data_IF_893460682514
#
_entry.id   IF_893460682514
#
_cell.length_a   1.000
_cell.length_b   1.000
_cell.length_c   1.000
_cell.angle_alpha   90.00
_cell.angle_beta   90.00
_cell.angle_gamma   90.00
#
_symmetry.space_group_name_H-M   'P 1'
#
loop_
_entity.id
_entity.type
_entity.pdbx_description
1 polymer ?
#
# COMPACT_ATOMS: atom_id res chain seq x y z
N UNK A 1 34.72 -32.84 -21.05
CA UNK A 1 34.00 -31.66 -19.82
C UNK A 1 32.53 -30.81 -20.12
N UNK A 2 31.61 -31.33 -19.09
CA UNK A 2 30.24 -30.50 -19.50
C UNK A 2 30.68 -29.28 -18.37
N UNK A 3 30.21 -28.25 -18.39
CA UNK A 3 30.52 -27.36 -17.85
C UNK A 3 28.61 -27.44 -17.09
N UNK A 4 28.69 -27.33 -16.07
CA UNK A 4 26.87 -27.63 -15.16
C UNK A 4 27.07 -26.04 -14.48
N UNK A 5 26.57 -25.44 -15.38
CA UNK A 5 26.23 -23.94 -14.84
C UNK A 5 24.72 -24.08 -14.10
N UNK A 6 25.26 -24.66 -12.61
CA UNK A 6 24.40 -24.01 -11.52
C UNK A 6 23.87 -22.79 -11.75
N UNK A 7 22.50 -22.70 -12.18
CA UNK A 7 21.43 -21.43 -11.40
C UNK A 7 20.59 -21.53 -9.98
N UNK A 8 21.58 -20.84 -9.54
CA UNK A 8 21.70 -20.53 -8.54
C UNK A 8 19.73 -19.75 -8.22
N UNK A 9 18.95 -20.61 -7.86
CA UNK A 9 17.55 -19.89 -7.47
C UNK A 9 18.05 -19.08 -6.47
N UNK A 10 17.71 -17.83 -6.82
CA UNK A 10 17.32 -16.07 -6.18
C UNK A 10 16.63 -16.32 -5.80
N UNK A 11 16.29 -17.08 -4.52
CA UNK A 11 14.81 -16.55 -3.64
C UNK A 11 14.93 -15.19 -3.19
N UNK A 12 14.50 -14.30 -3.95
CA UNK A 12 14.90 -13.15 -3.86
C UNK A 12 13.17 -13.00 -3.09
N UNK A 13 12.70 -13.09 -1.44
CA UNK A 13 11.66 -12.66 -0.73
C UNK A 13 10.81 -11.80 -1.39
N UNK A 14 10.06 -12.77 -2.52
CA UNK A 14 8.78 -11.22 -2.68
C UNK A 14 7.78 -11.44 -1.52
N UNK A 15 7.55 -10.06 -0.98
CA UNK A 15 6.31 -9.93 0.04
C UNK A 15 5.52 -9.71 -1.03
N UNK A 16 4.34 -10.71 -1.11
CA UNK A 16 3.18 -10.10 -1.45
C UNK A 16 2.11 -9.77 -0.56
N UNK A 17 2.07 -8.56 -0.26
CA UNK A 17 0.84 -7.63 0.48
C UNK A 17 -0.71 -8.19 -0.53
N UNK A 18 -0.90 -9.01 0.18
CA UNK A 18 -2.56 -9.16 -0.23
C UNK A 18 -3.69 -8.40 1.05
N UNK A 19 -3.93 -7.28 0.84
CA UNK A 19 -5.36 -6.34 1.73
C UNK A 19 -6.09 -5.52 1.20
N UNK A 20 -7.00 -4.64 1.53
CA UNK A 20 -7.06 -3.90 1.34
C UNK A 20 -7.05 -2.48 2.13
N UNK A 21 -6.77 -1.45 1.71
CA UNK A 21 -6.07 -0.29 1.93
C UNK A 21 -6.93 0.92 1.93
N UNK A 22 -8.09 1.09 2.84
CA UNK A 22 -8.87 2.53 3.25
C UNK A 22 -8.70 3.55 4.33
N UNK A 23 -8.54 4.83 3.37
CA UNK A 23 -8.92 6.08 4.43
C UNK A 23 -10.19 6.57 4.05
N UNK A 24 -11.15 6.90 5.13
CA UNK A 24 -12.48 7.21 5.51
C UNK A 24 -12.33 9.00 6.09
N UNK A 25 -12.76 9.95 5.91
CA UNK A 25 -13.40 10.83 6.01
C UNK A 25 -14.53 10.51 7.30
N UNK A 26 -14.42 11.23 8.71
CA UNK A 26 -15.16 11.14 9.43
C UNK A 26 -16.84 11.28 8.82
N UNK A 27 -17.58 10.45 9.30
CA UNK A 27 -19.28 10.70 8.95
C UNK A 27 -19.86 11.25 10.39
N UNK A 28 -20.86 12.56 10.39
CA UNK A 28 -21.75 12.53 11.09
C UNK A 28 -22.96 12.68 11.15
N UNK A 29 -24.07 12.82 11.65
CA UNK A 29 -24.93 12.64 11.92
C UNK A 29 -26.12 14.11 11.77
N UNK A 30 -25.01 14.67 12.49
CA UNK A 30 -25.47 16.44 12.48
C UNK A 30 -25.24 17.31 11.56
N UNK A 31 -24.15 18.10 12.00
CA UNK A 31 -23.62 18.94 11.25
C UNK A 31 -21.65 18.52 11.02
N UNK A 32 -21.18 19.08 9.67
CA UNK A 32 -20.25 18.70 9.01
C UNK A 32 -19.44 16.87 9.23
N UNK A 33 -19.00 16.53 8.29
CA UNK A 33 -17.84 15.24 8.58
C UNK A 33 -16.90 15.77 9.11
N UNK A 34 -15.96 14.77 9.34
CA UNK A 34 -14.53 14.65 9.67
C UNK A 34 -13.67 14.74 8.44
N UNK A 35 -12.36 15.23 9.18
CA UNK A 35 -11.26 14.65 7.69
C UNK A 35 -10.78 13.18 7.85
N UNK A 36 -10.57 12.88 6.20
CA UNK A 36 -9.88 11.73 6.55
C UNK A 36 -8.88 11.96 7.01
N UNK A 37 -8.01 10.34 7.36
CA UNK A 37 -6.93 10.25 7.70
C UNK A 37 -5.60 10.35 6.73
N UNK A 38 -4.52 9.96 6.78
CA UNK A 38 -3.28 9.47 5.82
C UNK A 38 -2.58 8.50 6.28
N UNK A 39 -2.29 8.14 4.94
CA UNK A 39 -1.34 6.90 5.14
C UNK A 39 -0.35 6.72 3.99
N UNK A 40 0.46 6.50 4.46
CA UNK A 40 1.53 6.44 3.51
C UNK A 40 2.28 5.04 4.16
N UNK A 41 2.46 4.34 2.28
CA UNK A 41 3.00 2.63 2.22
C UNK A 41 4.21 3.14 1.29
N UNK A 42 5.60 2.54 1.98
CA UNK A 42 7.05 2.53 1.44
C UNK A 42 7.30 1.27 1.70
N UNK A 43 8.00 0.78 0.11
CA UNK A 43 8.09 -0.67 0.16
C UNK A 43 8.93 -0.75 -0.75
N UNK A 44 9.81 -1.75 -0.71
CA UNK A 44 11.07 -1.95 -1.63
C UNK A 44 11.25 -2.90 -2.48
N UNK A 45 9.98 -3.54 -2.34
CA UNK A 45 9.78 -5.24 -3.15
C UNK A 45 8.75 -5.69 -2.66
N UNK A 46 8.14 -6.49 -3.91
CA UNK A 46 6.32 -6.70 -4.10
C UNK A 46 5.72 -5.85 -4.98
N UNK A 47 4.40 -6.20 -5.02
CA UNK A 47 2.97 -5.59 -6.02
C UNK A 47 2.43 -5.09 -4.93
N UNK A 48 1.81 -3.72 -4.74
CA UNK A 48 0.97 -3.10 -4.57
C UNK A 48 -0.29 -2.96 -5.83
N UNK A 49 -1.70 -3.61 -5.33
CA UNK A 49 -2.63 -3.87 -6.22
C UNK A 49 -3.49 -2.25 -6.33
N UNK A 50 -3.58 -1.66 -6.65
CA UNK A 50 -3.85 -0.13 -6.65
C UNK A 50 -5.48 -0.01 -6.97
N UNK A 51 -6.21 -1.20 -6.90
CA UNK A 51 -7.22 -1.66 -6.92
C UNK A 51 -8.19 -2.03 -5.62
N UNK A 52 -7.04 -2.22 -5.15
CA UNK A 52 -7.50 -2.16 -3.25
C UNK A 52 -7.26 -1.27 -2.45
N UNK A 53 -6.94 0.20 -2.98
CA UNK A 53 -6.52 0.99 -2.42
C UNK A 53 -7.80 1.98 -2.71
N UNK A 54 -8.52 2.62 -1.66
CA UNK A 54 -10.02 3.32 -1.47
C UNK A 54 -9.38 4.26 -0.73
N UNK A 55 -10.42 5.72 -1.12
CA UNK A 55 -10.83 6.73 -0.10
C UNK A 55 -11.75 7.18 -0.44
N UNK A 56 -12.63 7.88 0.25
CA UNK A 56 -13.67 8.05 0.69
C UNK A 56 -14.17 8.86 1.41
N UNK A 57 -14.88 10.03 1.63
CA UNK A 57 -15.40 11.06 2.16
C UNK A 57 -16.02 9.81 3.25
N UNK A 58 -16.56 11.06 4.32
CA UNK A 58 -17.90 10.89 5.67
C UNK A 58 -18.85 11.13 5.09
N UNK A 59 -19.84 10.84 4.93
CA UNK A 59 -21.63 11.55 4.84
C UNK A 59 -21.67 12.57 6.03
N UNK A 60 -22.09 13.40 6.06
CA UNK A 60 -23.16 14.87 7.03
C UNK A 60 -24.50 14.90 6.51
N UNK A 61 -25.57 14.97 7.15
CA UNK A 61 -26.91 15.07 7.01
C UNK A 61 -26.93 16.62 6.83
N UNK A 62 -26.56 17.08 7.56
CA UNK A 62 -27.29 18.60 7.58
C UNK A 62 -25.50 19.42 7.70
N UNK A 63 -24.69 19.45 6.40
CA UNK A 63 -23.68 19.97 6.53
C UNK A 63 -22.62 19.42 5.52
N UNK A 64 -21.00 19.33 5.22
CA UNK A 64 -20.48 19.38 4.43
C UNK A 64 -19.84 17.66 5.13
N UNK A 65 -19.84 17.42 3.35
CA UNK A 65 -19.50 15.66 3.84
C UNK A 65 -17.60 15.93 4.19
N UNK A 66 -17.34 14.78 5.28
CA UNK A 66 -15.89 14.78 5.44
C UNK A 66 -14.88 14.63 4.21
N UNK A 67 -13.76 15.00 4.07
CA UNK A 67 -12.82 14.95 3.19
C UNK A 67 -12.26 13.87 3.04
N UNK A 68 -12.25 13.35 1.51
CA UNK A 68 -11.39 11.76 1.54
C UNK A 68 -10.63 12.01 2.35
N UNK A 69 -9.75 10.50 2.47
CA UNK A 69 -8.38 10.37 3.15
C UNK A 69 -7.38 10.50 2.07
N UNK A 70 -6.21 10.66 2.66
CA UNK A 70 -4.67 10.55 1.19
C UNK A 70 -4.33 9.40 1.38
N UNK A 71 -3.97 8.60 0.62
CA UNK A 71 -3.21 7.25 0.67
C UNK A 71 -1.87 7.99 -0.14
N UNK A 72 -0.47 7.65 0.43
CA UNK A 72 0.49 8.03 -0.38
C UNK A 72 1.34 6.60 -0.53
N UNK A 73 1.94 6.34 -1.62
CA UNK A 73 2.57 4.86 -2.27
C UNK A 73 3.86 5.22 -3.06
N UNK A 74 5.04 4.60 -2.34
CA UNK A 74 6.20 4.76 -3.06
C UNK A 74 6.97 3.68 -2.95
N UNK A 75 7.37 3.67 -3.96
CA UNK A 75 8.41 2.11 -3.89
C UNK A 75 9.93 3.05 -4.14
N UNK A 76 10.74 2.63 -2.86
CA UNK A 76 11.71 2.78 -2.51
C UNK A 76 12.37 2.32 -3.35
N UNK A 77 13.62 2.76 -4.25
CA UNK A 77 14.98 2.00 -4.78
C UNK A 77 15.62 0.99 -3.93
N UNK A 78 15.53 0.42 -3.20
CA UNK A 78 15.88 -0.71 -2.50
C UNK A 78 16.36 -2.06 -3.29
N UNK A 79 17.60 -1.77 -4.12
CA UNK A 79 18.02 -3.16 -4.99
C UNK A 79 17.99 -4.70 -4.32
N UNK A 80 17.25 -5.63 -4.86
CA UNK A 80 16.96 -6.36 -4.03
C UNK A 80 18.27 -7.00 -3.24
N UNK A 81 18.50 -7.25 -2.47
CA UNK A 81 19.72 -7.64 -1.70
C UNK A 81 19.63 -9.09 -1.46
N UNK A 82 19.80 -9.84 -2.45
CA UNK A 82 19.87 -11.32 -2.80
C UNK A 82 21.15 -11.95 -2.19
N UNK A 83 20.99 -12.06 -1.05
CA UNK A 83 22.39 -12.94 -0.21
C UNK A 83 22.34 -14.58 -1.04
N UNK A 84 23.50 -14.74 -1.11
CA UNK A 84 23.78 -15.89 -1.35
C UNK A 84 24.09 -16.58 -0.22
N UNK A 85 23.41 -17.43 0.31
CA UNK A 85 23.87 -18.20 1.27
C UNK A 85 24.41 -19.42 0.85
N UNK A 86 25.91 -19.61 0.74
CA UNK A 86 26.46 -20.56 0.28
C UNK A 86 26.53 -21.42 1.63
#
# INVERSE_FOLDING_TARGET
MFLAVLYSKINCLLFDFKGIIHTNGGSATSSGGGGGGYIALYYTSGYVDERDITSYGGASSNGENGAAGVIYLEQGSNKKVCSKVL
#
